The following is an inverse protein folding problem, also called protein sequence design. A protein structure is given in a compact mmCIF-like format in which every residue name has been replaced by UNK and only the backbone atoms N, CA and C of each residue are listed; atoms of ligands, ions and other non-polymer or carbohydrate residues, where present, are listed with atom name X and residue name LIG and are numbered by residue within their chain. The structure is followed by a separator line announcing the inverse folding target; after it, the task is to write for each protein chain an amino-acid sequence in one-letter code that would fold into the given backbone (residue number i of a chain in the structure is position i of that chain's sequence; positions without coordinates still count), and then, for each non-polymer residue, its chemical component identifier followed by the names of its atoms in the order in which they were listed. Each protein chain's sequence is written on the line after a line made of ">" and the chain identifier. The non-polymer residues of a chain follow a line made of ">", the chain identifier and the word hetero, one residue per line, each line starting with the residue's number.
data_IF_896441754332
#
_entry.id   IF_896441754332
#
_cell.length_a   1.000
_cell.length_b   1.000
_cell.length_c   1.000
_cell.angle_alpha   90.00
_cell.angle_beta   90.00
_cell.angle_gamma   90.00
#
_symmetry.space_group_name_H-M   'P 1'
#
loop_
_entity.id
_entity.type
_entity.pdbx_description
1 polymer ?
#
# COMPACT_ATOMS: atom_id res chain seq x y z
N UNK A 1 -17.57 11.46 -38.17
CA UNK A 1 -16.64 12.62 -37.95
C UNK A 1 -17.08 13.56 -37.11
N UNK A 2 -17.39 13.84 -35.90
CA UNK A 2 -17.85 15.24 -35.57
C UNK A 2 -18.11 15.17 -33.75
N UNK A 3 -16.52 14.05 -33.01
CA UNK A 3 -16.19 14.19 -31.78
C UNK A 3 -15.36 15.07 -31.35
N UNK A 4 -14.49 16.06 -32.57
CA UNK A 4 -13.55 16.61 -32.40
C UNK A 4 -14.19 18.48 -32.16
N UNK A 5 -15.44 18.87 -32.05
CA UNK A 5 -15.64 20.06 -31.86
C UNK A 5 -16.50 20.20 -30.24
N UNK A 6 -16.39 19.02 -29.61
CA UNK A 6 -16.58 18.84 -28.35
C UNK A 6 -15.72 19.59 -27.32
N UNK A 7 -14.48 18.83 -27.53
CA UNK A 7 -13.12 19.07 -26.61
C UNK A 7 -12.84 19.96 -26.95
N UNK A 8 -13.06 21.19 -27.80
CA UNK A 8 -12.28 22.40 -27.86
C UNK A 8 -13.08 23.49 -27.28
N UNK A 9 -14.06 23.09 -26.82
CA UNK A 9 -15.18 24.39 -25.67
C UNK A 9 -14.44 24.28 -24.64
N UNK A 10 -13.61 25.26 -24.27
CA UNK A 10 -12.89 25.66 -22.85
C UNK A 10 -13.57 25.08 -21.38
N UNK A 11 -14.90 25.31 -22.18
CA UNK A 11 -15.98 24.42 -20.69
C UNK A 11 -15.83 23.03 -20.63
N UNK A 12 -15.48 22.08 -21.45
CA UNK A 12 -15.47 20.46 -20.87
C UNK A 12 -13.61 20.21 -20.93
N UNK A 13 -12.87 21.10 -21.32
CA UNK A 13 -11.19 20.91 -20.03
C UNK A 13 -11.83 21.42 -18.81
N UNK A 14 -12.20 22.56 -18.66
CA UNK A 14 -12.22 22.58 -17.15
C UNK A 14 -13.39 22.08 -16.28
N UNK A 15 -14.47 21.43 -16.62
CA UNK A 15 -15.20 20.49 -16.00
C UNK A 15 -14.50 19.04 -15.81
N UNK A 16 -13.46 18.45 -16.89
CA UNK A 16 -12.70 17.60 -16.93
C UNK A 16 -11.77 17.57 -15.73
N UNK A 17 -10.88 18.80 -15.46
CA UNK A 17 -9.92 19.05 -14.65
C UNK A 17 -10.43 19.23 -13.09
N UNK A 18 -11.63 19.93 -13.02
CA UNK A 18 -12.19 20.05 -11.53
C UNK A 18 -12.60 18.68 -11.23
N UNK A 19 -13.53 17.60 -12.03
CA UNK A 19 -13.21 15.88 -11.90
C UNK A 19 -12.40 15.81 -11.44
N UNK A 20 -11.47 15.06 -12.08
CA UNK A 20 -10.05 15.14 -11.82
C UNK A 20 -9.74 15.56 -9.98
N UNK A 21 -9.41 16.99 -10.17
CA UNK A 21 -9.23 17.39 -8.91
C UNK A 21 -10.00 16.97 -7.70
N UNK A 22 -10.87 16.64 -7.60
CA UNK A 22 -12.39 16.61 -6.56
C UNK A 22 -12.46 14.55 -6.57
N UNK A 23 -11.85 14.05 -7.42
CA UNK A 23 -11.44 12.45 -7.55
C UNK A 23 -10.23 12.34 -6.16
N UNK A 24 -9.10 13.20 -6.50
CA UNK A 24 -7.72 13.04 -6.04
C UNK A 24 -7.91 13.38 -4.21
N UNK A 25 -8.66 14.53 -4.49
CA UNK A 25 -8.86 14.85 -2.85
C UNK A 25 -10.01 13.44 -1.93
N UNK A 26 -10.72 13.00 -2.30
CA UNK A 26 -11.70 11.96 -1.91
C UNK A 26 -10.96 10.86 -1.63
N UNK A 27 -9.66 10.41 -2.54
CA UNK A 27 -9.05 9.24 -2.38
C UNK A 27 -8.12 9.63 -1.19
N UNK A 28 -7.76 10.67 -0.78
CA UNK A 28 -6.86 10.96 0.28
C UNK A 28 -7.99 11.29 2.12
N UNK A 29 -7.78 9.62 2.50
CA UNK A 29 -8.47 9.12 3.83
C UNK A 29 -7.45 9.08 4.25
N UNK A 30 -6.50 9.42 5.71
CA UNK A 30 -5.81 9.01 6.17
C UNK A 30 -6.53 7.98 6.90
N UNK A 31 -6.40 6.88 6.71
CA UNK A 31 -5.86 5.79 7.60
C UNK A 31 -5.15 5.74 9.04
N UNK A 32 -5.52 6.68 9.93
CA UNK A 32 -5.36 7.16 11.02
C UNK A 32 -5.66 6.19 12.34
N UNK A 33 -5.98 5.17 11.75
CA UNK A 33 -5.88 3.77 12.55
C UNK A 33 -4.84 2.85 11.90
N UNK A 34 -4.16 2.46 12.57
CA UNK A 34 -3.70 0.84 11.73
C UNK A 34 -3.93 -0.05 11.84
N UNK A 35 -4.17 -1.24 10.82
CA UNK A 35 -4.22 -2.56 11.20
C UNK A 35 -3.08 -3.04 11.64
N UNK A 36 -3.97 -3.49 12.81
CA UNK A 36 -2.89 -4.80 13.61
C UNK A 36 -3.79 -5.80 13.63
N UNK A 37 -2.22 -7.03 13.07
CA UNK A 37 -2.31 -8.37 12.98
C UNK A 37 -1.03 -9.00 13.71
N UNK A 38 -1.83 -9.65 14.72
CA UNK A 38 -1.12 -9.92 16.03
C UNK A 38 -1.26 -11.52 15.25
N UNK A 39 0.57 -12.55 15.56
CA UNK A 39 0.72 -13.69 14.79
C UNK A 39 1.47 -14.44 15.79
N UNK A 40 1.01 -14.87 16.57
CA UNK A 40 1.17 -16.40 18.20
C UNK A 40 1.37 -17.62 17.43
N UNK A 41 2.53 -18.21 17.76
CA UNK A 41 3.47 -19.05 17.35
C UNK A 41 3.29 -19.67 18.53
N UNK A 42 2.48 -21.13 18.71
CA UNK A 42 3.25 -21.94 19.59
C UNK A 42 4.00 -22.69 20.09
N UNK A 43 5.28 -22.51 21.17
CA UNK A 43 6.40 -23.56 21.48
C UNK A 43 7.31 -23.04 20.29
N UNK A 44 7.41 -21.56 19.95
CA UNK A 44 8.31 -21.44 19.13
C UNK A 44 9.91 -21.06 19.23
N UNK A 45 10.79 -21.55 19.20
CA UNK A 45 12.01 -21.35 19.85
C UNK A 45 12.92 -20.24 19.04
N UNK A 46 13.83 -19.59 19.67
CA UNK A 46 14.52 -18.48 19.39
C UNK A 46 15.65 -18.96 18.30
N UNK A 47 16.42 -20.12 18.90
CA UNK A 47 16.95 -20.58 17.79
C UNK A 47 16.36 -20.90 16.23
N UNK A 48 15.21 -20.96 16.38
CA UNK A 48 14.55 -21.58 14.99
C UNK A 48 13.92 -20.74 14.00
N UNK A 49 14.58 -19.32 14.18
CA UNK A 49 14.31 -18.15 13.26
C UNK A 49 15.58 -17.98 12.45
N UNK A 50 15.61 -17.66 11.43
CA UNK A 50 16.64 -17.06 10.66
C UNK A 50 17.42 -16.03 10.71
N UNK A 51 16.38 -14.73 10.97
CA UNK A 51 17.27 -13.48 12.06
C UNK A 51 17.73 -13.71 12.50
N UNK A 52 17.64 -15.01 13.66
CA UNK A 52 18.51 -14.89 15.22
C UNK A 52 19.73 -15.45 14.63
N UNK A 53 20.23 -16.14 13.36
CA UNK A 53 21.42 -16.31 12.94
C UNK A 53 20.92 -17.96 13.04
N UNK A 54 20.23 -18.78 12.49
CA UNK A 54 19.75 -19.67 12.31
C UNK A 54 20.22 -20.38 10.85
N UNK A 55 21.43 -20.79 10.08
CA UNK A 55 21.82 -20.90 9.21
C UNK A 55 21.30 -22.12 8.27
N UNK A 56 20.27 -22.97 9.09
CA UNK A 56 19.55 -24.50 8.17
C UNK A 56 18.00 -24.06 8.21
N UNK A 57 17.43 -23.39 9.34
CA UNK A 57 15.87 -22.91 8.98
C UNK A 57 15.54 -21.92 8.59
N UNK A 58 14.91 -21.86 7.01
CA UNK A 58 14.39 -21.11 6.64
C UNK A 58 13.08 -20.38 6.89
N UNK A 59 13.37 -18.53 7.13
CA UNK A 59 12.28 -18.15 7.51
C UNK A 59 11.96 -17.04 7.11
N UNK A 60 11.94 -16.94 5.36
CA UNK A 60 12.24 -15.60 4.54
C UNK A 60 11.33 -14.74 5.20
N UNK A 61 9.92 -14.98 5.11
CA UNK A 61 8.95 -13.51 5.70
C UNK A 61 9.18 -12.97 6.94
N UNK A 62 9.78 -13.90 7.52
CA UNK A 62 9.68 -13.63 9.08
C UNK A 62 11.19 -12.58 9.37
N UNK A 63 12.03 -13.22 8.78
CA UNK A 63 13.43 -12.66 8.13
C UNK A 63 13.30 -10.97 7.14
N UNK A 64 11.90 -11.03 6.57
CA UNK A 64 12.01 -9.73 5.69
C UNK A 64 11.27 -8.74 6.80
N UNK A 65 10.49 -9.33 7.01
CA UNK A 65 9.84 -8.20 8.45
C UNK A 65 10.90 -8.26 9.80
N UNK A 66 11.38 -8.54 10.11
CA UNK A 66 12.84 -8.14 10.84
C UNK A 66 13.38 -7.41 10.31
N UNK A 67 13.62 -7.33 9.35
CA UNK A 67 14.97 -6.12 8.30
C UNK A 67 13.72 -4.79 8.00
N UNK A 68 12.67 -5.11 7.90
CA UNK A 68 11.99 -4.10 7.70
C UNK A 68 11.23 -3.20 8.90
N UNK A 69 11.31 -3.87 9.82
CA UNK A 69 11.40 -3.34 11.16
C UNK A 69 11.83 -2.65 12.27
N UNK A 70 11.82 -2.06 13.07
CA UNK A 70 12.68 -1.21 14.04
C UNK A 70 12.97 -1.80 15.26
#
# INVERSE_FOLDING_TARGET
>A
MRISRLACRPQVLAVAFLFAHVSIVLADRPANRPNIVILFVDQLRWSEVGCYGNEVIRTPNLDRLARESV
#
